data_IF_860128196553
#
_entry.id   IF_860128196553
#
_cell.length_a   1.000
_cell.length_b   1.000
_cell.length_c   1.000
_cell.angle_alpha   90.00
_cell.angle_beta   90.00
_cell.angle_gamma   90.00
#
_symmetry.space_group_name_H-M   'P 1'
#
loop_
_entity.id
_entity.type
_entity.pdbx_description
1 polymer ?
#
# COMPACT_ATOMS: atom_id res chain seq x y z
N UNK A 1 47.92 8.97 11.88
CA UNK A 1 46.80 9.79 11.98
C UNK A 1 46.68 10.81 11.12
N UNK A 2 45.77 10.29 10.35
CA UNK A 2 45.06 11.42 9.23
C UNK A 2 43.48 11.58 9.41
N UNK A 3 43.27 12.67 10.37
CA UNK A 3 41.85 13.32 10.22
C UNK A 3 40.96 13.15 9.04
N UNK A 4 40.69 12.54 8.26
CA UNK A 4 39.74 13.20 7.29
C UNK A 4 38.40 13.78 7.56
N UNK A 5 39.08 14.94 7.09
CA UNK A 5 38.10 16.40 7.35
C UNK A 5 36.83 15.85 6.15
N UNK A 6 35.78 15.90 7.40
CA UNK A 6 34.04 14.87 7.06
C UNK A 6 33.43 16.37 6.28
N UNK A 7 33.93 16.58 4.85
CA UNK A 7 32.82 17.84 4.50
C UNK A 7 31.48 17.30 4.52
N UNK A 8 31.03 18.24 5.21
CA UNK A 8 29.11 18.18 5.60
C UNK A 8 28.43 18.67 4.47
N UNK A 9 27.91 17.61 3.60
CA UNK A 9 27.78 18.19 2.11
C UNK A 9 25.92 17.72 3.08
N UNK A 10 24.83 18.65 2.99
CA UNK A 10 23.84 18.47 3.10
C UNK A 10 23.02 17.71 1.95
N UNK A 11 22.93 16.08 2.42
CA UNK A 11 22.20 15.44 1.44
C UNK A 11 20.55 15.91 1.54
N UNK A 12 20.23 16.49 0.37
CA UNK A 12 18.61 16.51 0.08
C UNK A 12 17.53 15.41 0.29
N UNK A 13 17.71 14.56 -0.18
CA UNK A 13 17.42 13.10 -0.23
C UNK A 13 18.24 11.85 -0.47
N UNK A 14 17.44 10.90 0.36
CA UNK A 14 18.25 9.47 0.52
C UNK A 14 17.63 8.59 0.27
N UNK A 15 16.65 8.28 -0.43
CA UNK A 15 15.49 7.09 -0.88
C UNK A 15 16.56 6.38 -1.47
N UNK A 16 17.55 6.49 -2.28
CA UNK A 16 18.47 5.42 -2.88
C UNK A 16 19.62 5.18 -2.43
N UNK A 17 19.96 5.73 -1.06
CA UNK A 17 21.03 5.57 -0.53
C UNK A 17 21.42 4.44 0.10
N UNK A 18 22.53 3.68 -0.54
CA UNK A 18 22.95 2.28 -0.07
C UNK A 18 24.08 2.14 0.85
N UNK A 19 23.61 1.69 2.24
CA UNK A 19 24.82 1.49 2.80
C UNK A 19 25.99 0.03 3.21
N UNK A 20 26.74 -0.30 3.87
CA UNK A 20 27.12 -1.12 4.53
C UNK A 20 26.96 -2.03 6.05
N UNK A 21 27.10 -2.93 6.13
CA UNK A 21 26.37 -3.60 7.23
C UNK A 21 27.02 -2.82 8.48
N UNK A 22 28.64 -2.31 8.32
CA UNK A 22 29.04 -1.96 9.36
C UNK A 22 28.86 -0.42 9.75
N UNK A 23 28.10 0.13 8.29
CA UNK A 23 27.78 1.68 8.63
C UNK A 23 26.49 1.75 9.24
N UNK A 24 25.44 0.51 9.42
CA UNK A 24 24.41 0.70 10.27
C UNK A 24 24.46 -0.16 11.53
N UNK A 25 25.27 -1.10 11.43
CA UNK A 25 26.06 -1.40 13.32
C UNK A 25 25.91 -0.76 13.36
N UNK A 26 26.98 0.62 12.76
CA UNK A 26 27.48 1.52 13.74
C UNK A 26 26.55 2.85 14.72
N UNK A 27 25.67 2.87 13.54
CA UNK A 27 24.16 3.68 14.11
C UNK A 27 23.32 3.25 14.66
N UNK A 28 22.87 1.75 14.32
CA UNK A 28 22.01 1.06 15.26
C UNK A 28 22.39 0.67 16.57
N UNK A 29 23.95 0.63 16.86
CA UNK A 29 24.70 0.55 17.70
C UNK A 29 24.32 -1.20 18.30
N UNK A 30 24.49 -1.98 17.19
CA UNK A 30 24.77 -3.56 16.78
C UNK A 30 25.91 -3.74 16.27
N UNK A 31 26.34 -5.18 16.20
CA UNK A 31 27.30 -5.83 15.81
C UNK A 31 27.05 -6.16 13.85
N UNK A 32 27.84 -6.18 12.86
CA UNK A 32 27.25 -6.51 11.45
C UNK A 32 26.73 -7.88 11.94
N UNK A 33 27.27 -9.11 12.39
CA UNK A 33 26.52 -10.05 12.22
C UNK A 33 25.05 -10.20 13.16
N UNK A 34 24.51 -9.17 13.40
CA UNK A 34 23.08 -8.88 14.10
C UNK A 34 22.55 -8.19 12.66
N UNK A 35 23.01 -6.97 12.27
CA UNK A 35 22.19 -6.80 10.88
C UNK A 35 22.42 -7.56 9.70
N UNK A 36 23.33 -8.68 9.70
CA UNK A 36 23.03 -9.59 8.83
C UNK A 36 22.05 -10.65 8.83
N UNK A 37 21.65 -10.95 10.50
CA UNK A 37 20.31 -12.00 10.95
C UNK A 37 19.24 -10.50 10.77
N UNK A 38 19.34 -9.82 11.07
CA UNK A 38 17.98 -9.02 11.07
C UNK A 38 17.69 -8.66 9.57
N UNK A 39 18.48 -8.56 8.11
CA UNK A 39 18.40 -8.45 6.88
C UNK A 39 17.50 -9.80 6.89
N UNK A 40 17.94 -11.13 7.06
CA UNK A 40 17.18 -12.54 7.18
C UNK A 40 16.01 -12.34 7.68
N UNK A 41 15.74 -11.73 8.83
CA UNK A 41 14.30 -11.61 9.53
C UNK A 41 13.45 -10.65 8.75
N UNK A 42 13.99 -9.81 7.49
CA UNK A 42 13.22 -8.82 6.86
C UNK A 42 13.19 -7.92 7.48
N UNK A 43 14.10 -7.34 8.46
CA UNK A 43 13.84 -5.80 9.36
C UNK A 43 14.36 -5.43 8.46
N UNK A 44 16.09 -5.66 7.91
CA UNK A 44 16.74 -4.52 7.37
C UNK A 44 16.50 -4.93 5.77
N UNK A 45 16.35 -3.99 5.02
CA UNK A 45 16.17 -4.11 3.50
C UNK A 45 17.70 -4.42 2.65
N UNK A 46 18.17 -5.34 2.29
CA UNK A 46 19.01 -6.00 1.58
C UNK A 46 18.51 -5.83 -0.32
N UNK A 47 19.82 -4.56 -0.32
CA UNK A 47 19.76 -4.18 -2.14
C UNK A 47 20.46 -4.90 -3.63
N UNK A 48 21.50 -5.51 -2.48
CA UNK A 48 22.67 -6.08 -3.36
C UNK A 48 23.47 -6.78 -2.10
N UNK A 49 24.57 -7.87 -2.08
CA UNK A 49 25.32 -8.36 -1.69
C UNK A 49 26.30 -7.56 -0.69
N UNK A 50 25.93 -7.12 0.45
CA UNK A 50 26.57 -6.24 1.68
C UNK A 50 25.93 -5.09 1.12
N UNK A 51 25.08 -4.91 0.29
CA UNK A 51 24.43 -3.45 0.29
C UNK A 51 22.96 -3.50 0.84
N UNK A 52 22.89 -2.31 1.62
CA UNK A 52 21.14 -2.17 2.64
C UNK A 52 20.70 -1.29 2.37
N UNK A 53 19.58 -0.94 1.94
CA UNK A 53 18.84 0.28 1.72
C UNK A 53 19.00 1.21 3.09
N UNK A 54 19.44 2.71 3.13
CA UNK A 54 19.52 3.21 4.28
C UNK A 54 18.17 3.56 4.65
N UNK A 55 17.29 4.33 4.03
CA UNK A 55 15.78 5.04 4.56
C UNK A 55 15.31 3.62 5.38
N UNK A 56 15.07 2.37 4.11
CA UNK A 56 14.08 1.60 4.21
C UNK A 56 14.11 1.16 5.52
N UNK A 57 15.65 0.76 5.97
CA UNK A 57 15.77 -0.62 6.79
C UNK A 57 16.04 0.60 8.18
N UNK A 58 16.43 1.72 8.18
CA UNK A 58 16.02 2.51 9.24
C UNK A 58 14.60 2.89 9.91
N UNK A 59 13.67 3.08 8.94
CA UNK A 59 12.34 3.19 9.25
C UNK A 59 11.65 1.44 9.73
N UNK A 60 12.09 0.26 9.07
CA UNK A 60 11.91 -0.88 9.94
C UNK A 60 12.23 -1.34 11.41
N UNK A 61 13.93 -0.64 11.64
CA UNK A 61 14.39 -0.78 12.57
C UNK A 61 13.50 -0.15 13.58
N UNK A 62 13.56 0.82 13.67
CA UNK A 62 12.42 1.81 14.64
C UNK A 62 11.06 1.49 14.96
N UNK A 63 10.72 1.04 13.78
CA UNK A 63 8.94 0.42 13.82
C UNK A 63 9.21 -1.33 15.37
N UNK A 64 10.33 -1.80 14.47
CA UNK A 64 10.60 -2.80 16.02
C UNK A 64 11.03 -2.48 16.61
N UNK A 65 11.96 -1.58 17.27
CA UNK A 65 11.75 -0.91 18.37
C UNK A 65 10.73 -0.58 19.05
N UNK A 66 9.73 -0.13 18.77
CA UNK A 66 8.55 0.88 18.72
C UNK A 66 7.72 -0.82 19.38
N UNK A 67 7.32 -1.50 18.52
CA UNK A 67 7.04 -2.56 18.74
C UNK A 67 7.18 -3.48 19.86
N UNK A 68 8.41 -3.44 20.29
CA UNK A 68 8.88 -3.78 21.30
C UNK A 68 9.00 -3.20 22.63
N UNK A 69 8.75 -2.07 22.75
CA UNK A 69 8.49 -0.91 23.92
C UNK A 69 7.19 -0.74 24.12
N UNK A 70 6.50 -0.67 23.32
CA UNK A 70 4.88 -0.97 23.41
C UNK A 70 4.18 -2.28 24.65
N UNK A 71 5.35 -2.98 23.74
CA UNK A 71 5.08 -4.97 24.42
C UNK A 71 5.97 -4.92 25.78
N UNK A 72 6.73 -3.63 26.10
CA UNK A 72 7.57 -3.87 27.41
C UNK A 72 6.88 -3.03 28.31
N UNK A 73 6.12 -2.01 28.04
CA UNK A 73 4.92 -1.38 28.98
C UNK A 73 3.70 -1.91 29.58
N UNK A 74 3.78 -3.32 29.23
CA UNK A 74 2.54 -3.98 29.42
C UNK A 74 2.73 -5.25 30.34
N UNK A 75 4.09 -5.55 31.07
CA UNK A 75 4.27 -6.23 32.05
C UNK A 75 5.58 -6.98 31.87
N UNK A 76 6.39 -6.41 32.76
CA UNK A 76 7.57 -7.18 33.47
C UNK A 76 8.91 -5.75 33.56
N UNK A 77 9.16 -5.83 35.33
CA UNK A 77 10.36 -5.03 35.75
C UNK A 77 11.63 -5.94 35.76
N UNK A 78 11.48 -6.93 35.05
CA UNK A 78 13.02 -8.06 35.36
C UNK A 78 13.15 -8.42 33.38
N UNK A 79 14.42 -7.76 33.20
CA UNK A 79 14.65 -7.99 32.23
C UNK A 79 15.35 -9.22 30.96
N UNK A 80 14.42 -10.38 31.34
CA UNK A 80 14.71 -11.92 30.80
C UNK A 80 13.51 -12.06 29.44
N UNK A 81 14.72 -11.85 28.12
CA UNK A 81 13.65 -11.96 27.11
C UNK A 81 12.89 -13.59 26.84
N UNK A 82 11.63 -13.05 27.34
CA UNK A 82 11.26 -14.89 27.16
C UNK A 82 10.65 -15.51 25.64
N UNK A 83 12.11 -16.21 25.33
CA UNK A 83 11.68 -16.52 23.78
C UNK A 83 10.48 -17.49 23.36
N UNK A 84 9.77 -17.94 24.26
CA UNK A 84 8.37 -18.25 23.80
C UNK A 84 7.90 -17.74 23.26
N UNK A 85 7.60 -16.28 24.47
CA UNK A 85 6.39 -15.10 24.06
C UNK A 85 6.75 -14.63 22.55
N UNK A 86 8.08 -14.33 22.21
CA UNK A 86 8.60 -13.58 21.16
C UNK A 86 8.18 -14.56 19.57
N UNK A 87 8.40 -16.12 19.88
CA UNK A 87 7.93 -16.77 19.38
C UNK A 87 6.74 -17.37 19.19
N UNK A 88 5.54 -16.87 20.16
CA UNK A 88 4.38 -17.00 19.93
C UNK A 88 3.59 -16.09 19.18
N UNK A 89 4.22 -14.83 19.65
CA UNK A 89 4.04 -13.43 18.98
C UNK A 89 4.40 -13.22 17.53
N UNK A 90 5.36 -13.88 16.79
CA UNK A 90 5.71 -14.12 15.60
C UNK A 90 5.03 -14.94 14.98
N UNK A 91 4.63 -15.96 15.53
CA UNK A 91 3.73 -16.92 15.08
C UNK A 91 2.14 -16.34 14.77
N UNK A 92 2.11 -15.68 15.89
CA UNK A 92 0.69 -14.66 15.81
C UNK A 92 0.45 -13.65 14.34
N UNK A 93 1.54 -12.80 14.15
CA UNK A 93 1.52 -12.19 12.98
C UNK A 93 1.82 -13.02 12.34
N UNK A 94 2.16 -13.54 11.87
CA UNK A 94 2.45 -14.67 10.49
C UNK A 94 0.51 -15.27 10.28
N UNK A 95 0.57 -16.26 11.31
CA UNK A 95 -1.22 -16.09 11.23
C UNK A 95 -1.54 -15.00 10.76
N UNK A 96 -1.74 -13.81 11.25
CA UNK A 96 -2.80 -12.54 10.55
C UNK A 96 -2.43 -12.22 9.71
N UNK A 97 -0.78 -12.15 8.75
CA UNK A 97 -0.59 -11.94 7.56
C UNK A 97 -1.22 -12.94 6.62
N UNK A 98 -1.00 -13.95 6.86
CA UNK A 98 -1.43 -15.34 6.31
C UNK A 98 -3.23 -14.98 6.13
N UNK A 99 -3.57 -15.04 6.86
CA UNK A 99 -5.42 -14.65 7.00
C UNK A 99 -5.76 -13.45 6.16
N UNK A 100 -4.57 -12.08 6.14
CA UNK A 100 -4.95 -10.98 5.80
C UNK A 100 -4.67 -11.57 4.02
N UNK A 101 -3.76 -11.84 3.50
CA UNK A 101 -2.99 -12.57 2.60
C UNK A 101 -4.71 -13.15 2.09
N UNK A 102 -5.41 -14.65 2.54
CA UNK A 102 -6.34 -15.29 2.45
C UNK A 102 -7.57 -14.31 2.03
N UNK A 103 -7.81 -13.22 2.64
CA UNK A 103 -8.95 -12.32 2.10
C UNK A 103 -8.31 -11.58 1.17
N UNK A 104 -7.66 -11.14 1.30
CA UNK A 104 -6.96 -10.33 0.19
C UNK A 104 -7.04 -11.38 -1.67
N UNK A 105 -6.90 -12.44 -1.62
CA UNK A 105 -6.94 -13.96 -2.74
C UNK A 105 -8.48 -13.93 -2.52
N UNK A 106 -9.39 -14.07 -1.59
CA UNK A 106 -10.35 -14.16 -1.50
C UNK A 106 -11.90 -12.87 -2.31
N UNK A 107 -10.56 -11.72 -2.87
CA UNK A 107 -11.03 -10.26 -3.56
C UNK A 107 -11.99 -9.48 -2.50
N UNK A 108 -11.99 -9.93 -0.70
CA UNK A 108 -12.74 -9.26 -0.02
C UNK A 108 -11.96 -7.56 0.46
N UNK A 109 -10.51 -7.51 0.30
CA UNK A 109 -9.61 -6.53 0.43
C UNK A 109 -9.14 -5.88 -0.78
N UNK A 110 -9.11 -4.93 -0.94
CA UNK A 110 -8.41 -4.24 -2.18
C UNK A 110 -7.71 -3.62 -1.68
N UNK A 111 -6.28 -3.26 -2.78
CA UNK A 111 -5.41 -2.52 -2.56
C UNK A 111 -6.02 -0.45 -2.58
N UNK A 112 -5.48 -0.07 -2.08
CA UNK A 112 -6.20 1.46 -2.21
C UNK A 112 -6.14 2.03 -3.47
N UNK A 113 -4.52 1.72 -4.04
CA UNK A 113 -4.32 2.05 -5.77
C UNK A 113 -5.52 1.51 -6.76
N UNK A 114 -5.51 0.15 -6.52
CA UNK A 114 -6.41 -0.75 -7.59
C UNK A 114 -7.89 0.01 -7.59
N UNK A 115 -8.02 0.10 -6.27
CA UNK A 115 -9.33 1.29 -6.10
C UNK A 115 -9.50 2.03 -7.02
N UNK A 116 -8.68 3.18 -6.50
CA UNK A 116 -8.90 4.41 -7.23
C UNK A 116 -8.81 4.57 -8.26
N UNK A 117 -7.65 3.70 -9.07
CA UNK A 117 -7.61 3.54 -10.53
C UNK A 117 -8.70 3.51 -10.82
N UNK A 118 -9.38 2.12 -10.47
CA UNK A 118 -11.11 1.88 -11.20
C UNK A 118 -12.55 3.05 -10.77
N UNK A 119 -12.15 4.05 -9.81
CA UNK A 119 -13.31 4.65 -9.45
C UNK A 119 -12.87 5.98 -10.29
N UNK A 120 -11.42 6.07 -10.53
CA UNK A 120 -11.20 7.27 -11.24
C UNK A 120 -11.37 7.39 -12.77
N UNK A 121 -11.39 6.06 -13.51
CA UNK A 121 -11.79 5.81 -14.20
C UNK A 121 -13.13 6.04 -14.61
N UNK A 122 -14.30 5.25 -13.92
CA UNK A 122 -15.62 5.32 -13.87
C UNK A 122 -16.05 6.91 -13.81
N UNK A 123 -14.95 7.63 -12.89
CA UNK A 123 -16.06 9.23 -12.60
C UNK A 123 -15.57 9.82 -13.78
N UNK A 124 -14.29 9.56 -14.38
CA UNK A 124 -13.88 10.12 -15.45
C UNK A 124 -14.72 9.99 -17.02
N UNK A 125 -15.34 8.90 -17.37
CA UNK A 125 -15.95 8.45 -18.28
C UNK A 125 -17.42 9.21 -18.09
N UNK A 126 -18.40 8.75 -16.61
CA UNK A 126 -19.30 9.38 -16.49
C UNK A 126 -19.29 10.90 -16.35
N UNK A 127 -18.02 11.56 -15.75
CA UNK A 127 -18.28 13.20 -16.30
C UNK A 127 -18.14 13.55 -18.06
N UNK A 128 -17.27 13.01 -18.57
CA UNK A 128 -17.35 13.23 -19.91
C UNK A 128 -18.72 13.07 -20.71
N UNK A 129 -19.17 11.99 -20.08
CA UNK A 129 -20.59 11.58 -21.23
C UNK A 129 -21.74 12.43 -20.16
N UNK A 130 -21.62 13.02 -19.15
CA UNK A 130 -22.51 14.24 -18.85
C UNK A 130 -22.59 15.24 -19.31
N UNK A 131 -20.62 15.90 -19.48
CA UNK A 131 -20.43 17.38 -20.45
C UNK A 131 -20.69 17.23 -21.72
N UNK A 132 -21.20 15.80 -22.33
CA UNK A 132 -21.13 15.83 -23.84
C UNK A 132 -23.12 16.07 -23.96
N UNK A 133 -23.76 15.80 -22.89
CA UNK A 133 -24.87 15.52 -23.23
C UNK A 133 -25.24 16.81 -23.90
N UNK A 134 -25.04 18.54 -23.04
CA UNK A 134 -25.63 19.13 -23.79
C UNK A 134 -25.54 19.50 -25.52
N UNK A 135 -24.06 19.35 -26.05
CA UNK A 135 -23.91 19.14 -27.06
C UNK A 135 -24.44 18.65 -28.56
N UNK A 136 -24.84 17.50 -27.64
CA UNK A 136 -25.25 16.08 -28.40
C UNK A 136 -26.99 16.27 -28.12
N UNK A 137 -27.70 17.20 -27.24
CA UNK A 137 -28.90 16.98 -27.52
C UNK A 137 -29.53 18.25 -27.98
N UNK A 138 -28.96 19.45 -27.63
CA UNK A 138 -28.95 20.85 -28.24
C UNK A 138 -29.44 21.08 -29.38
N UNK A 139 -28.59 20.41 -30.56
CA UNK A 139 -29.65 20.43 -32.30
C UNK A 139 -30.67 19.61 -32.26
N UNK A 140 -31.14 18.54 -31.49
CA UNK A 140 -32.72 18.05 -31.26
C UNK A 140 -33.63 18.28 -30.74
N UNK A 141 -32.96 19.40 -29.67
CA UNK A 141 -34.35 19.69 -28.81
C UNK A 141 -35.04 21.71 -29.27
N UNK A 142 -33.94 21.34 -30.62
CA UNK A 142 -34.31 22.91 -30.78
C UNK A 142 -35.74 22.98 -31.80
N UNK A 143 -37.49 23.78 -31.13
CA UNK A 143 -38.23 23.95 -31.94
C UNK A 143 -39.27 22.78 -31.53
N UNK A 144 -38.92 22.13 -30.14
CA UNK A 144 -39.35 21.13 -29.34
C UNK A 144 -40.52 21.26 -28.43
N UNK A 145 -41.31 20.61 -28.39
CA UNK A 145 -42.54 20.98 -26.98
C UNK A 145 -41.72 20.56 -25.38
N UNK A 146 -42.17 21.06 -24.40
CA UNK A 146 -41.37 20.46 -22.95
C UNK A 146 -41.33 19.41 -22.58
N UNK A 147 -42.46 18.52 -22.97
CA UNK A 147 -42.16 16.97 -22.80
C UNK A 147 -41.83 16.15 -23.45
N UNK A 148 -41.39 16.50 -24.72
CA UNK A 148 -39.99 15.49 -25.98
C UNK A 148 -38.76 16.13 -25.34
N UNK A 149 -38.72 17.66 -24.78
CA UNK A 149 -37.04 17.75 -24.24
C UNK A 149 -37.16 17.24 -22.96
N UNK A 150 -37.71 17.15 -21.78
CA UNK A 150 -38.05 16.55 -20.75
C UNK A 150 -37.35 14.88 -20.63
N UNK A 151 -38.33 13.91 -21.86
CA UNK A 151 -37.90 13.02 -21.97
C UNK A 151 -36.65 12.60 -22.66
N UNK A 152 -36.35 13.35 -24.16
CA UNK A 152 -34.80 13.12 -23.86
C UNK A 152 -33.72 13.45 -23.60
N UNK A 153 -33.70 14.57 -22.37
CA UNK A 153 -32.76 14.88 -21.27
C UNK A 153 -32.85 13.51 -20.03
N UNK A 154 -34.16 13.03 -19.60
CA UNK A 154 -33.99 12.20 -18.71
C UNK A 154 -33.55 10.63 -19.51
N UNK A 155 -33.35 10.45 -20.32
CA UNK A 155 -32.68 9.43 -21.29
C UNK A 155 -31.47 9.26 -20.86
N UNK A 156 -30.67 10.96 -21.60
CA UNK A 156 -29.39 10.78 -21.69
C UNK A 156 -29.27 10.82 -20.50
N UNK A 157 -29.41 11.41 -19.32
CA UNK A 157 -28.89 11.54 -18.11
C UNK A 157 -29.41 9.62 -17.28
N UNK A 158 -30.33 9.25 -17.59
CA UNK A 158 -30.20 7.78 -17.41
C UNK A 158 -29.32 6.76 -17.98
N UNK A 159 -29.03 6.85 -19.21
CA UNK A 159 -27.99 5.98 -19.89
C UNK A 159 -26.49 6.51 -19.21
N UNK A 160 -26.25 7.51 -18.99
CA UNK A 160 -25.11 8.13 -18.18
C UNK A 160 -25.27 7.20 -17.15
N UNK A 161 -25.96 7.52 -16.22
CA UNK A 161 -25.83 6.73 -14.74
C UNK A 161 -25.63 5.30 -15.34
N UNK A 162 -26.36 4.86 -15.79
CA UNK A 162 -26.29 3.24 -16.64
C UNK A 162 -25.20 2.75 -16.56
N UNK A 163 -23.87 3.57 -16.68
CA UNK A 163 -22.46 3.31 -16.78
C UNK A 163 -22.13 3.34 -15.79
N UNK A 164 -22.24 3.50 -14.14
CA UNK A 164 -21.77 3.43 -13.20
C UNK A 164 -22.69 2.37 -12.77
N UNK A 165 -23.72 1.90 -13.13
CA UNK A 165 -24.17 0.86 -12.60
C UNK A 165 -23.48 -0.45 -12.82
N UNK A 166 -22.56 -0.53 -14.28
CA UNK A 166 -21.79 -1.98 -14.73
C UNK A 166 -20.95 -2.11 -13.41
N UNK A 167 -21.31 -2.37 -12.34
CA UNK A 167 -20.36 -2.70 -10.51
C UNK A 167 -19.54 -4.01 -11.16
N UNK A 168 -18.42 -4.18 -11.76
CA UNK A 168 -17.41 -5.16 -11.60
C UNK A 168 -16.93 -5.64 -10.68
N UNK A 169 -17.03 -6.57 -9.21
CA UNK A 169 -16.01 -6.96 -8.31
C UNK A 169 -14.29 -7.03 -9.28
N UNK A 170 -14.53 -7.70 -10.57
CA UNK A 170 -13.49 -8.24 -10.95
C UNK A 170 -12.38 -7.40 -10.89
N UNK A 171 -13.04 -5.80 -11.67
CA UNK A 171 -12.05 -4.76 -12.17
C UNK A 171 -11.41 -4.33 -10.79
N UNK A 172 -11.61 -4.88 -9.49
CA UNK A 172 -11.07 -4.67 -8.38
C UNK A 172 -9.78 -5.71 -7.60
N UNK A 173 -10.02 -6.82 -7.88
CA UNK A 173 -9.08 -8.35 -7.76
C UNK A 173 -7.70 -7.27 -8.31
N UNK A 174 -7.19 -7.37 -7.65
CA UNK A 174 -5.19 -7.54 -7.73
C UNK A 174 -4.94 -9.07 -8.51
N UNK A 175 -3.52 -8.71 -9.16
CA UNK A 175 -3.07 -10.03 -9.47
C UNK A 175 -2.40 -11.26 -8.77
N UNK A 176 -2.50 -11.28 -7.25
CA UNK A 176 -3.02 -12.06 -6.58
C UNK A 176 -3.96 -13.33 -6.49
N UNK A 177 -4.83 -12.30 -6.96
CA UNK A 177 -6.40 -12.65 -6.90
C UNK A 177 -6.42 -14.82 -7.37
N UNK A 178 -6.93 -15.69 -6.24
CA UNK A 178 -7.12 -16.91 -6.77
C UNK A 178 -8.20 -17.41 -6.93
N UNK A 179 -8.94 -17.97 -7.71
CA UNK A 179 -10.46 -17.94 -8.17
C UNK A 179 -10.84 -19.20 -7.41
N UNK A 180 -11.39 -19.15 -5.94
CA UNK A 180 -11.69 -20.29 -4.78
C UNK A 180 -12.53 -21.16 -5.36
N UNK A 181 -12.12 -22.65 -5.78
CA UNK A 181 -13.27 -23.90 -5.93
C UNK A 181 -14.87 -23.78 -5.14
N UNK A 182 -15.38 -22.68 -4.40
CA UNK A 182 -16.38 -22.81 -3.88
C UNK A 182 -17.71 -21.86 -4.39
N UNK A 183 -17.37 -21.68 -5.50
CA UNK A 183 -18.08 -21.06 -6.05
C UNK A 183 -18.52 -21.68 -7.35
N UNK A 184 -19.13 -22.79 -6.98
CA UNK A 184 -20.59 -23.69 -7.74
C UNK A 184 -21.46 -24.08 -6.76
#
# INVERSE_FOLDING_TARGET
MAKAETESAKITNVDSLTVSAAVLGDIFGVSDRRIRQMAEEGIIVRVAKGRYNFQESVKNYILSLKLAVDTANQDNPDGELNIEEEKALHERVKRHISELRLQTMKGELHKAEDVEKVMTDMLTSFKTRVMNIPSKVAPVLESRDAGFIKDRLTAEVTEALNELKDYDPKAFYSDEYVEGEDDD
#
